data_IF_745685346370
#
_entry.id   IF_745685346370
#
_cell.length_a   1.000
_cell.length_b   1.000
_cell.length_c   1.000
_cell.angle_alpha   90.00
_cell.angle_beta   90.00
_cell.angle_gamma   90.00
#
_symmetry.space_group_name_H-M   'P 1'
#
loop_
_entity.id
_entity.type
_entity.pdbx_description
1 polymer ?
#
# COMPACT_ATOMS: atom_id res chain seq x y z
N UNK A 1 -46.06 48.67 -15.62
CA UNK A 1 -46.35 47.72 -14.81
C UNK A 1 -45.45 46.50 -14.95
N UNK A 2 -44.08 46.09 -14.71
CA UNK A 2 -43.60 44.71 -14.37
C UNK A 2 -42.22 45.09 -13.95
N UNK A 3 -42.23 44.50 -12.78
CA UNK A 3 -41.10 44.78 -11.67
C UNK A 3 -40.31 43.16 -12.01
N UNK A 4 -38.93 43.28 -12.89
CA UNK A 4 -38.06 42.05 -12.68
C UNK A 4 -37.49 41.64 -11.19
N UNK A 5 -38.09 40.86 -10.29
CA UNK A 5 -36.97 40.27 -9.80
C UNK A 5 -36.50 39.37 -9.99
N UNK A 6 -34.97 39.83 -9.54
CA UNK A 6 -33.72 39.39 -9.45
C UNK A 6 -33.52 38.39 -8.32
N UNK A 7 -34.18 36.90 -8.26
CA UNK A 7 -33.77 36.21 -7.07
C UNK A 7 -32.37 35.94 -7.18
N UNK A 8 -31.69 36.63 -5.95
CA UNK A 8 -30.30 36.06 -5.33
C UNK A 8 -30.98 34.80 -4.49
N UNK A 9 -30.38 33.71 -5.17
CA UNK A 9 -29.92 32.44 -4.09
C UNK A 9 -28.15 32.42 -3.69
N UNK A 10 -28.26 33.31 -2.40
CA UNK A 10 -26.86 33.67 -1.48
C UNK A 10 -26.87 31.98 -1.05
N UNK A 11 -26.23 31.03 -1.81
CA UNK A 11 -25.69 29.89 -0.93
C UNK A 11 -24.97 30.29 0.32
N UNK A 12 -25.33 30.22 1.26
CA UNK A 12 -24.33 30.30 2.05
C UNK A 12 -23.78 29.02 2.44
N UNK A 13 -22.18 29.07 1.71
CA UNK A 13 -21.09 27.89 2.15
C UNK A 13 -20.65 28.17 3.26
N UNK A 14 -21.62 27.33 4.23
CA UNK A 14 -20.71 26.92 5.47
C UNK A 14 -19.55 26.58 5.19
N UNK A 15 -18.49 26.95 5.12
CA UNK A 15 -17.30 26.84 5.35
C UNK A 15 -17.17 25.86 6.52
N UNK A 16 -17.08 24.52 6.20
CA UNK A 16 -16.83 23.46 7.42
C UNK A 16 -15.92 24.33 7.71
N UNK A 17 -15.96 24.68 9.17
CA UNK A 17 -15.05 25.25 10.39
C UNK A 17 -14.42 23.75 10.51
N UNK A 18 -12.86 24.38 10.42
CA UNK A 18 -12.11 22.52 10.86
C UNK A 18 -12.42 22.60 12.26
N UNK A 19 -13.59 21.90 12.56
CA UNK A 19 -13.38 21.03 13.90
C UNK A 19 -11.80 20.86 14.52
N UNK A 20 -11.79 20.85 15.99
CA UNK A 20 -10.30 20.66 16.05
C UNK A 20 -10.54 19.03 16.32
N UNK A 21 -9.82 17.98 15.95
CA UNK A 21 -9.70 16.86 16.17
C UNK A 21 -10.01 16.28 17.50
N UNK A 22 -10.53 15.48 17.45
CA UNK A 22 -10.51 14.89 19.07
C UNK A 22 -9.43 13.86 19.53
N UNK A 23 -8.81 14.41 20.15
CA UNK A 23 -7.98 13.55 20.66
C UNK A 23 -8.17 12.19 21.03
N UNK A 24 -7.21 11.01 20.54
CA UNK A 24 -7.20 9.98 21.61
C UNK A 24 -7.40 9.71 22.74
N UNK A 25 -7.73 8.70 23.58
CA UNK A 25 -7.34 8.39 25.01
C UNK A 25 -6.47 7.24 25.10
N UNK A 26 -5.92 7.22 26.01
CA UNK A 26 -4.70 6.30 26.16
C UNK A 26 -5.54 5.07 25.91
N UNK A 27 -4.75 4.13 25.64
CA UNK A 27 -5.06 2.75 25.12
C UNK A 27 -5.10 1.63 26.76
N UNK A 28 -5.64 1.07 27.41
CA UNK A 28 -5.84 1.22 28.63
C UNK A 28 -4.99 -0.41 28.85
N UNK A 29 -5.11 -1.05 27.55
CA UNK A 29 -4.29 -2.27 28.12
C UNK A 29 -3.24 -2.80 26.48
N UNK A 30 -2.50 -2.36 26.46
CA UNK A 30 -1.64 -2.76 25.25
C UNK A 30 -0.90 -3.92 25.38
N UNK A 31 -0.70 -4.29 26.24
CA UNK A 31 0.29 -5.66 26.62
C UNK A 31 -1.12 -6.97 25.96
N UNK A 32 -2.04 -6.53 26.27
CA UNK A 32 -3.69 -7.91 25.89
C UNK A 32 -3.85 -7.44 24.31
N UNK A 33 -3.41 -6.31 23.60
CA UNK A 33 -3.68 -6.26 22.69
C UNK A 33 -2.62 -6.47 21.44
N UNK A 34 -1.51 -6.76 21.93
CA UNK A 34 -0.32 -7.23 21.59
C UNK A 34 -0.70 -8.85 21.38
N UNK A 35 -0.89 -9.53 22.79
CA UNK A 35 -0.97 -10.84 22.55
C UNK A 35 -2.14 -11.23 21.87
N UNK A 36 -3.19 -10.49 21.86
CA UNK A 36 -4.30 -10.39 20.67
C UNK A 36 -3.72 -10.56 19.54
N UNK A 37 -3.22 -9.65 18.70
CA UNK A 37 -2.20 -9.30 17.01
C UNK A 37 -1.62 -11.09 17.09
N UNK A 38 -0.97 -10.93 18.47
CA UNK A 38 0.83 -12.33 18.13
C UNK A 38 -0.33 -13.43 17.73
N UNK A 39 -1.59 -13.43 18.57
CA UNK A 39 -2.44 -15.00 18.45
C UNK A 39 -2.56 -14.68 17.04
N UNK A 40 -3.21 -13.62 16.43
CA UNK A 40 -3.77 -13.83 15.11
C UNK A 40 -3.15 -14.30 13.74
N UNK A 41 -1.38 -13.57 14.37
CA UNK A 41 -0.23 -14.11 13.47
C UNK A 41 0.23 -14.86 13.42
N UNK A 42 0.17 -16.14 14.66
CA UNK A 42 0.47 -17.01 15.15
C UNK A 42 -0.62 -18.10 14.22
N UNK A 43 -2.04 -17.55 14.53
CA UNK A 43 -2.85 -18.38 12.88
C UNK A 43 -2.31 -18.41 11.55
N UNK A 44 -1.80 -17.02 11.04
CA UNK A 44 -1.71 -16.74 9.90
C UNK A 44 -0.67 -17.42 9.60
N UNK A 45 0.70 -17.72 9.93
CA UNK A 45 1.46 -18.37 9.93
C UNK A 45 1.59 -19.89 10.04
N UNK A 46 1.14 -20.12 10.86
CA UNK A 46 0.36 -22.15 10.75
C UNK A 46 -0.68 -22.16 9.38
N UNK A 47 -0.87 -21.30 8.70
CA UNK A 47 -2.32 -21.90 7.67
C UNK A 47 -1.18 -21.38 6.26
N UNK A 48 0.10 -20.82 6.65
CA UNK A 48 1.10 -20.67 5.37
C UNK A 48 2.62 -20.96 6.28
N UNK A 49 2.68 -21.83 5.73
CA UNK A 49 3.89 -22.78 6.38
C UNK A 49 5.34 -21.93 6.00
N UNK A 50 5.41 -21.88 4.83
CA UNK A 50 6.16 -20.60 4.20
C UNK A 50 7.04 -19.69 4.74
N UNK A 51 7.98 -19.84 6.02
CA UNK A 51 8.24 -18.36 6.72
C UNK A 51 9.65 -18.19 6.31
N UNK A 52 9.49 -16.48 6.45
CA UNK A 52 11.18 -15.95 5.77
C UNK A 52 11.65 -15.31 7.41
N UNK A 53 13.11 -15.54 7.76
CA UNK A 53 13.45 -14.96 9.05
C UNK A 53 14.23 -14.09 8.44
N UNK A 54 13.90 -12.83 8.73
CA UNK A 54 14.13 -11.75 8.77
C UNK A 54 15.05 -10.85 9.84
N UNK A 55 15.87 -9.91 9.74
CA UNK A 55 16.68 -9.23 11.10
C UNK A 55 15.15 -8.24 11.90
N UNK A 56 15.27 -9.06 13.29
CA UNK A 56 14.58 -8.20 14.00
C UNK A 56 15.08 -7.09 14.65
N UNK A 57 14.37 -6.05 14.02
CA UNK A 57 15.19 -4.31 14.15
C UNK A 57 13.73 -3.93 15.13
N UNK A 58 13.80 -3.42 16.31
CA UNK A 58 12.53 -2.89 16.98
C UNK A 58 12.41 -1.61 16.61
N UNK A 59 11.49 -1.22 15.78
CA UNK A 59 10.91 -0.01 14.76
C UNK A 59 9.59 0.17 15.16
N UNK A 60 8.64 1.32 14.73
CA UNK A 60 7.36 1.33 14.50
C UNK A 60 7.35 2.75 13.33
N UNK A 61 6.77 2.44 12.29
CA UNK A 61 6.40 3.60 11.74
C UNK A 61 4.94 4.32 11.70
N UNK A 62 4.98 5.43 11.71
CA UNK A 62 3.91 6.81 11.74
C UNK A 62 3.33 7.21 10.53
N UNK A 63 2.39 7.58 10.20
CA UNK A 63 2.25 8.86 9.04
C UNK A 63 1.32 8.26 7.53
N UNK A 64 0.81 7.17 8.13
CA UNK A 64 -0.54 6.52 7.19
C UNK A 64 -0.86 7.20 6.55
N UNK A 65 -1.37 7.45 5.14
CA UNK A 65 -1.91 8.42 3.67
C UNK A 65 -0.79 9.35 3.99
N UNK A 66 -1.26 10.53 3.58
CA UNK A 66 -0.13 11.85 2.78
C UNK A 66 -0.39 12.87 4.52
N UNK A 67 0.81 12.15 5.58
CA UNK A 67 0.97 12.41 6.89
C UNK A 67 2.76 12.70 6.59
N UNK A 68 3.20 13.42 7.59
CA UNK A 68 4.60 13.34 7.51
C UNK A 68 4.77 12.02 8.30
N UNK A 69 6.21 11.16 7.48
CA UNK A 69 6.69 10.05 7.65
C UNK A 69 7.33 10.28 9.09
N UNK A 70 7.17 9.26 9.93
CA UNK A 70 7.61 9.42 11.22
C UNK A 70 8.31 7.99 11.43
N UNK A 71 9.12 7.58 12.30
CA UNK A 71 9.82 6.43 12.67
C UNK A 71 10.25 6.71 14.12
N UNK A 72 9.26 5.70 15.02
CA UNK A 72 9.61 5.24 16.33
C UNK A 72 10.60 4.51 16.03
N UNK A 73 12.29 4.51 17.20
CA UNK A 73 13.35 4.11 17.26
C UNK A 73 13.48 4.00 18.51
N UNK A 74 13.93 2.79 19.75
CA UNK A 74 14.68 3.11 20.83
C UNK A 74 14.58 4.12 21.53
N UNK A 75 13.24 4.99 21.64
CA UNK A 75 12.74 5.87 22.88
C UNK A 75 12.99 7.36 21.55
N UNK A 76 13.66 7.44 20.23
CA UNK A 76 13.12 8.52 19.68
C UNK A 76 12.19 8.33 18.66
N UNK A 77 11.77 9.46 18.34
CA UNK A 77 10.59 9.69 17.24
C UNK A 77 11.27 10.25 16.33
N UNK A 78 11.48 9.90 14.91
CA UNK A 78 12.24 11.00 14.16
C UNK A 78 11.65 10.88 12.80
N UNK A 79 11.54 11.92 11.72
CA UNK A 79 11.26 12.58 10.57
C UNK A 79 11.96 11.30 9.88
N UNK A 80 11.19 10.58 9.03
CA UNK A 80 11.76 9.42 8.11
C UNK A 80 12.24 9.81 6.79
N UNK A 81 11.82 11.09 6.36
CA UNK A 81 12.60 11.30 5.67
C UNK A 81 14.05 12.44 5.54
N UNK A 82 13.58 13.34 6.43
CA UNK A 82 15.11 14.21 6.94
C UNK A 82 15.89 13.38 7.94
N UNK A 83 15.85 12.42 8.73
CA UNK A 83 16.43 11.85 9.94
C UNK A 83 16.42 13.00 11.25
N UNK A 84 15.66 13.82 11.20
CA UNK A 84 15.99 15.01 12.15
C UNK A 84 14.53 14.21 13.26
N UNK A 85 15.42 14.47 14.81
CA UNK A 85 15.05 13.98 16.32
C UNK A 85 13.64 14.98 15.80
N UNK A 86 12.40 14.45 16.25
CA UNK A 86 11.02 15.47 16.41
C UNK A 86 10.91 15.38 18.06
N UNK A 87 10.97 14.19 18.82
CA UNK A 87 10.89 13.82 20.04
C UNK A 87 12.02 12.61 20.57
N UNK A 88 12.29 12.79 21.47
CA UNK A 88 13.30 11.93 22.64
C UNK A 88 13.32 11.89 23.95
N UNK A 89 13.39 10.51 24.64
CA UNK A 89 12.89 9.93 25.34
C UNK A 89 14.07 8.76 25.85
N UNK A 90 14.40 9.09 27.78
CA UNK A 90 14.75 8.09 28.33
C UNK A 90 13.73 6.83 28.73
N UNK A 91 13.78 5.89 27.43
CA UNK A 91 12.87 4.92 27.98
C UNK A 91 13.67 3.34 29.00
N UNK A 92 12.69 3.03 29.66
CA UNK A 92 13.35 2.18 30.09
C UNK A 92 12.67 0.61 30.20
N UNK A 93 11.40 0.75 29.30
CA UNK A 93 10.63 -0.25 28.36
C UNK A 93 9.44 0.06 27.57
N UNK A 94 9.29 -0.52 26.31
CA UNK A 94 8.84 -0.14 25.46
C UNK A 94 8.11 -1.13 24.52
N UNK A 95 6.98 -0.93 24.50
CA UNK A 95 5.91 -2.12 24.04
C UNK A 95 5.37 -1.06 22.41
N UNK A 96 5.72 -2.17 21.98
CA UNK A 96 5.05 -1.63 19.87
C UNK A 96 3.51 -2.42 20.12
N UNK A 97 2.48 -1.88 19.53
CA UNK A 97 1.54 -2.90 19.10
C UNK A 97 1.12 -2.24 17.71
N UNK A 98 0.98 -3.19 16.68
CA UNK A 98 1.16 -2.83 15.13
C UNK A 98 -0.06 -2.60 14.85
N UNK A 99 -1.46 -3.31 15.37
CA UNK A 99 -2.33 -4.12 15.02
C UNK A 99 -3.40 -2.72 15.43
N UNK A 100 -2.72 -1.76 16.60
CA UNK A 100 -3.10 -0.55 17.61
C UNK A 100 -2.65 0.73 16.65
N UNK A 101 -1.98 0.84 16.22
CA UNK A 101 -0.55 1.56 15.52
C UNK A 101 -0.48 2.70 17.08
N UNK A 102 0.73 1.66 17.69
CA UNK A 102 0.44 2.13 18.99
C UNK A 102 1.70 2.09 19.65
N UNK A 103 2.84 2.46 20.22
CA UNK A 103 3.78 2.34 21.13
C UNK A 103 3.40 3.38 22.36
N UNK A 104 3.70 1.85 23.36
CA UNK A 104 3.84 2.44 24.55
C UNK A 104 5.32 2.51 25.28
N UNK A 105 5.87 3.50 26.46
CA UNK A 105 7.12 3.70 26.62
C UNK A 105 6.84 3.52 28.62
N UNK A 106 7.51 3.36 28.65
CA UNK A 106 7.71 3.38 30.87
C UNK A 106 8.94 4.17 30.37
N UNK A 107 9.06 5.18 31.16
CA UNK A 107 10.51 6.22 31.25
C UNK A 107 11.11 6.06 32.05
N UNK A 108 12.34 6.08 32.39
CA UNK A 108 13.26 6.17 33.86
C UNK A 108 12.99 6.48 35.12
N UNK A 109 11.75 7.32 34.47
CA UNK A 109 11.36 8.27 35.93
C UNK A 109 10.04 7.51 36.52
N UNK A 110 9.49 6.75 35.81
CA UNK A 110 8.12 5.66 35.81
C UNK A 110 6.86 6.69 35.39
N UNK A 111 7.07 7.63 34.33
CA UNK A 111 6.22 8.04 33.56
C UNK A 111 5.78 7.10 32.08
N UNK A 112 4.70 7.09 32.05
CA UNK A 112 3.73 6.70 30.88
C UNK A 112 4.02 7.39 29.46
N UNK A 113 4.40 6.92 28.40
CA UNK A 113 3.86 7.81 27.10
C UNK A 113 3.32 6.98 26.00
N UNK A 114 2.21 7.31 25.39
CA UNK A 114 1.83 6.42 24.17
C UNK A 114 2.09 7.16 23.02
N UNK A 115 2.89 6.70 22.35
CA UNK A 115 2.80 7.12 20.44
C UNK A 115 1.08 6.30 19.75
N UNK A 116 0.19 7.17 19.19
CA UNK A 116 -0.70 6.87 18.72
C UNK A 116 -1.31 7.30 17.84
N UNK A 117 -1.76 6.79 16.30
CA UNK A 117 -2.51 6.96 15.20
C UNK A 117 -3.56 6.67 15.19
N UNK A 118 -4.26 7.37 14.58
CA UNK A 118 -5.61 7.14 14.62
C UNK A 118 -6.12 8.47 13.07
N UNK A 119 -7.60 8.10 13.03
CA UNK A 119 -8.13 8.94 11.38
C UNK A 119 -8.11 10.33 11.37
N UNK A 120 -6.93 10.76 12.71
CA UNK A 120 -7.21 12.26 12.47
C UNK A 120 -5.85 12.51 12.47
N UNK A 121 -4.46 12.04 12.85
CA UNK A 121 -3.40 11.87 12.63
C UNK A 121 -2.02 11.22 14.28
N UNK A 122 -1.50 11.69 13.81
CA UNK A 122 -0.36 10.88 15.18
C UNK A 122 -0.21 11.76 16.60
N UNK A 123 -0.12 11.24 17.67
CA UNK A 123 -0.12 11.69 18.56
C UNK A 123 0.25 11.36 19.85
N UNK A 124 0.70 11.66 20.36
CA UNK A 124 1.34 11.77 22.08
C UNK A 124 0.68 12.15 22.88
N UNK A 125 0.60 11.18 23.65
CA UNK A 125 -0.08 10.75 25.25
C UNK A 125 0.56 10.89 26.17
N UNK A 126 0.56 11.24 27.10
CA UNK A 126 1.43 11.69 28.56
C UNK A 126 0.57 11.91 29.75
N UNK A 127 1.08 10.97 30.85
CA UNK A 127 -0.19 11.08 31.95
C UNK A 127 0.08 12.25 32.78
N UNK A 128 -0.80 13.03 32.83
CA UNK A 128 -0.99 14.34 33.83
C UNK A 128 -0.59 15.58 32.49
N UNK A 129 -0.52 15.25 30.89
CA UNK A 129 -0.28 16.37 30.18
C UNK A 129 -1.68 16.39 29.23
N UNK A 130 -1.89 17.39 28.62
CA UNK A 130 -2.60 17.31 27.28
C UNK A 130 -2.27 16.87 25.70
N UNK A 131 -3.34 15.82 25.92
CA UNK A 131 -2.97 14.89 24.04
C UNK A 131 -2.41 15.82 23.38
N UNK A 132 -0.87 15.93 23.00
CA UNK A 132 0.02 16.48 21.45
C UNK A 132 -0.15 15.88 20.39
N UNK A 133 -1.17 16.58 19.46
CA UNK A 133 -0.81 16.40 17.98
C UNK A 133 0.57 16.66 17.12
N UNK A 134 1.38 15.37 16.95
CA UNK A 134 2.46 15.92 16.27
C UNK A 134 2.51 16.78 14.86
N UNK A 135 3.21 17.58 14.60
CA UNK A 135 3.29 18.96 13.51
C UNK A 135 3.17 18.00 12.02
N UNK A 136 2.20 18.17 11.47
CA UNK A 136 2.49 17.51 9.90
C UNK A 136 1.64 16.36 9.74
N UNK A 137 1.50 15.83 10.94
CA UNK A 137 0.25 14.31 10.79
C UNK A 137 -0.66 14.92 10.63
N UNK A 138 -1.75 15.97 10.39
CA UNK A 138 -2.92 16.63 10.31
C UNK A 138 -3.66 15.90 9.01
N UNK A 139 -4.19 14.71 8.68
CA UNK A 139 -4.47 14.36 7.45
C UNK A 139 -5.40 13.28 7.85
N UNK A 140 -6.62 13.32 7.31
CA UNK A 140 -8.20 12.42 7.86
C UNK A 140 -7.52 11.40 6.42
N UNK A 141 -8.38 9.72 7.14
CA UNK A 141 -8.18 8.67 6.43
C UNK A 141 -9.20 7.73 7.24
N UNK A 142 -9.01 6.43 6.76
CA UNK A 142 -10.25 5.48 7.18
C UNK A 142 -9.56 4.32 8.09
N UNK A 143 -9.55 3.87 9.25
CA UNK A 143 -9.37 2.82 9.12
C UNK A 143 -9.98 1.74 10.53
N UNK A 144 -10.43 0.76 9.41
CA UNK A 144 -11.28 -0.35 9.45
C UNK A 144 -10.07 -1.48 10.49
N UNK A 145 -11.48 -1.56 11.57
CA UNK A 145 -11.33 -2.29 12.64
C UNK A 145 -11.11 -4.36 12.54
N UNK A 146 -11.88 -4.34 11.48
CA UNK A 146 -11.77 -5.57 10.60
C UNK A 146 -12.39 -7.01 12.36
N UNK A 147 -13.66 -5.72 13.23
CA UNK A 147 -13.63 -6.92 14.28
C UNK A 147 -14.18 -8.47 14.35
N UNK A 148 -15.08 -8.48 12.87
CA UNK A 148 -15.77 -9.58 12.38
C UNK A 148 -14.63 -10.19 11.95
N UNK A 149 -13.34 -10.24 11.23
CA UNK A 149 -12.37 -10.98 10.69
C UNK A 149 -11.44 -11.80 11.46
N UNK A 150 -11.35 -13.24 11.50
CA UNK A 150 -10.63 -13.81 12.25
C UNK A 150 -9.20 -13.44 12.32
N UNK A 151 -8.46 -12.60 11.38
CA UNK A 151 -7.32 -12.06 10.85
C UNK A 151 -7.64 -10.88 11.24
N UNK A 152 -8.61 -9.83 11.87
CA UNK A 152 -8.67 -8.44 11.93
C UNK A 152 -7.56 -8.15 12.33
N UNK A 153 -6.62 -8.17 13.28
CA UNK A 153 -5.55 -7.45 13.78
C UNK A 153 -3.87 -7.06 13.00
N UNK A 154 -4.63 -8.56 11.60
CA UNK A 154 -3.07 -8.90 10.65
C UNK A 154 -3.60 -8.13 9.42
N UNK A 155 -4.94 -8.40 9.12
CA UNK A 155 -5.74 -7.37 8.08
C UNK A 155 -5.29 -5.40 8.64
N UNK A 156 -5.24 -4.60 9.77
CA UNK A 156 -4.90 -3.84 10.08
C UNK A 156 -3.53 -3.50 9.91
N UNK A 157 -2.40 -3.73 10.43
CA UNK A 157 -1.25 -3.81 9.94
C UNK A 157 -0.90 -4.00 8.51
N UNK A 158 -1.23 -4.87 8.03
CA UNK A 158 -1.38 -4.84 6.29
C UNK A 158 -1.69 -3.73 5.53
N UNK A 159 -2.93 -2.85 6.53
CA UNK A 159 -3.37 -1.63 5.59
C UNK A 159 -2.65 -0.98 5.82
N UNK A 160 -2.25 -1.07 7.39
CA UNK A 160 -0.74 0.14 7.73
C UNK A 160 0.48 0.15 6.80
N UNK A 161 0.65 -0.63 6.66
CA UNK A 161 2.04 -1.41 5.45
C UNK A 161 1.73 -0.56 3.84
N UNK A 162 0.31 -0.88 3.73
CA UNK A 162 -0.05 0.13 2.07
C UNK A 162 -0.29 1.44 2.59
N UNK A 163 -0.90 1.58 3.44
CA UNK A 163 -0.88 3.66 3.71
C UNK A 163 0.15 4.30 4.14
N UNK A 164 0.85 3.41 4.94
CA UNK A 164 2.68 4.30 5.14
C UNK A 164 2.98 4.63 4.18
N UNK A 165 3.06 3.90 2.43
CA UNK A 165 3.48 3.97 1.51
C UNK A 165 3.06 4.97 0.57
N UNK A 166 1.69 5.87 0.77
CA UNK A 166 1.03 6.56 0.42
C UNK A 166 1.89 8.23 0.47
N UNK A 167 2.47 8.87 -0.33
CA UNK A 167 3.47 10.51 -0.10
C UNK A 167 3.11 11.36 -1.19
N UNK A 168 2.36 12.22 -0.41
CA UNK A 168 2.12 13.41 -1.01
C UNK A 168 1.12 12.59 -2.43
N UNK A 169 0.27 11.91 -1.54
CA UNK A 169 -0.83 11.44 -2.74
C UNK A 169 -0.91 10.55 -3.51
N UNK A 170 0.41 9.78 -3.78
CA UNK A 170 1.20 9.15 -4.36
C UNK A 170 1.70 7.59 -3.68
N UNK A 171 0.73 6.50 -4.33
CA UNK A 171 1.22 5.39 -4.03
C UNK A 171 2.56 5.06 -4.53
N UNK A 172 3.76 4.52 -3.79
CA UNK A 172 5.13 3.93 -4.41
C UNK A 172 5.02 2.63 -2.99
N UNK A 173 6.12 1.45 -3.90
CA UNK A 173 6.33 0.39 -3.50
C UNK A 173 6.92 0.47 -2.24
N UNK A 174 7.84 1.41 -1.71
CA UNK A 174 8.19 1.72 -0.96
C UNK A 174 8.77 3.06 -0.38
N UNK A 175 8.12 3.84 0.32
CA UNK A 175 8.31 5.30 0.47
C UNK A 175 10.34 6.01 0.72
N UNK A 176 11.02 4.60 1.29
CA UNK A 176 11.94 5.20 1.58
C UNK A 176 12.98 4.82 0.20
N UNK A 177 12.71 3.99 0.01
CA UNK A 177 13.44 3.32 -1.31
C UNK A 177 13.19 3.95 -3.00
N UNK A 178 11.86 3.66 -2.96
CA UNK A 178 11.32 4.43 -4.30
C UNK A 178 10.67 5.96 -4.08
N UNK A 179 11.00 6.92 -4.97
CA UNK A 179 10.85 8.17 -5.48
C UNK A 179 9.13 8.22 -6.04
N UNK A 180 8.88 7.13 -7.28
CA UNK A 180 7.64 7.47 -8.15
C UNK A 180 6.97 6.30 -8.08
N UNK A 181 5.58 6.54 -8.24
CA UNK A 181 4.85 5.14 -8.05
C UNK A 181 5.31 4.07 -9.66
N UNK A 182 4.88 3.02 -8.99
CA UNK A 182 4.51 2.47 -10.24
C UNK A 182 3.20 1.83 -10.47
N UNK A 183 2.76 1.92 -11.67
CA UNK A 183 1.31 1.45 -12.22
C UNK A 183 0.71 0.41 -11.67
N UNK A 184 1.54 -1.16 -11.67
CA UNK A 184 1.35 -2.36 -11.33
C UNK A 184 0.64 -2.03 -9.75
N UNK A 185 2.05 -1.46 -9.06
CA UNK A 185 2.02 -1.56 -7.58
C UNK A 185 0.33 -0.94 -7.42
N UNK A 186 0.55 0.78 -7.71
CA UNK A 186 -0.70 1.48 -7.55
C UNK A 186 -2.07 1.02 -7.61
N UNK A 187 -2.05 -0.04 -8.99
CA UNK A 187 -3.42 -0.54 -9.39
C UNK A 187 -3.74 -1.51 -8.25
N UNK A 188 -3.13 -2.42 -7.58
CA UNK A 188 -3.13 -3.73 -6.64
C UNK A 188 -3.62 -2.64 -5.21
N UNK A 189 -2.54 -1.92 -4.55
CA UNK A 189 -2.45 -0.93 -3.65
C UNK A 189 -4.31 0.01 -3.62
N UNK A 190 -4.57 0.53 -5.35
CA UNK A 190 -5.99 1.33 -5.40
C UNK A 190 -6.90 0.30 -4.65
N UNK A 191 -7.00 -0.90 -5.37
CA UNK A 191 -7.99 -2.15 -5.02
C UNK A 191 -8.13 -2.27 -3.22
N UNK A 192 -7.49 -2.01 -2.68
CA UNK A 192 -7.11 -2.00 -1.03
C UNK A 192 -7.76 -1.02 -0.68
N UNK A 193 -7.61 0.31 -1.54
CA UNK A 193 -7.81 1.63 -0.84
C UNK A 193 -9.41 1.93 -1.01
N UNK A 194 -9.90 1.23 -2.62
CA UNK A 194 -11.44 1.03 -2.60
C UNK A 194 -12.46 0.46 -1.38
N UNK A 195 -11.93 -0.69 -1.53
CA UNK A 195 -12.39 -2.04 -0.06
C UNK A 195 -12.17 -1.15 1.44
N UNK A 196 -11.45 -0.37 1.68
CA UNK A 196 -11.24 0.42 3.34
C UNK A 196 -11.90 2.00 2.67
N UNK A 197 -12.70 2.46 1.47
CA UNK A 197 -12.93 3.09 1.41
C UNK A 197 -11.79 4.56 1.75
N UNK A 198 -10.15 4.27 1.62
CA UNK A 198 -9.35 5.47 1.26
C UNK A 198 -8.64 5.78 0.10
N UNK A 199 -9.30 5.25 -1.22
CA UNK A 199 -9.34 5.64 -2.48
C UNK A 199 -9.06 7.37 -3.00
N UNK A 200 -10.04 8.09 -2.12
CA UNK A 200 -9.69 9.69 -1.81
C UNK A 200 -7.95 9.87 -1.69
N UNK A 201 -7.00 9.50 -0.77
CA UNK A 201 -5.97 9.76 -0.74
C UNK A 201 -5.13 9.65 -2.25
N UNK A 202 -5.64 9.10 -2.83
CA UNK A 202 -4.88 9.25 -4.17
C UNK A 202 -5.37 9.40 -5.42
N UNK A 203 -6.85 9.80 -5.09
CA UNK A 203 -7.45 10.52 -6.22
C UNK A 203 -7.05 11.56 -7.25
N UNK A 204 -6.59 12.25 -6.69
CA UNK A 204 -5.78 13.64 -7.70
C UNK A 204 -4.42 12.87 -8.27
N UNK A 205 -4.04 12.19 -7.40
CA UNK A 205 -2.77 11.63 -8.56
C UNK A 205 -3.48 10.95 -9.84
N UNK A 206 -4.40 10.23 -9.45
CA UNK A 206 -4.79 9.38 -10.45
C UNK A 206 -5.32 10.14 -11.56
N UNK A 207 -6.10 11.34 -11.12
CA UNK A 207 -6.94 12.34 -12.18
C UNK A 207 -5.56 13.32 -12.41
N UNK A 208 -4.43 13.56 -12.12
CA UNK A 208 -3.05 13.86 -12.59
C UNK A 208 -2.60 13.08 -14.21
N UNK A 209 -2.61 11.64 -14.29
CA UNK A 209 -2.17 10.86 -15.18
C UNK A 209 -2.63 11.72 -16.63
N UNK A 210 -1.49 11.74 -17.09
CA UNK A 210 -1.45 12.08 -18.52
C UNK A 210 -0.69 11.12 -19.56
N UNK A 211 0.51 10.61 -18.98
CA UNK A 211 1.30 9.30 -20.07
C UNK A 211 0.81 8.25 -19.40
N UNK A 212 0.74 7.26 -20.04
CA UNK A 212 0.04 6.02 -19.42
C UNK A 212 1.03 4.88 -18.87
N UNK A 213 2.61 5.65 -19.36
CA UNK A 213 3.69 5.03 -18.89
C UNK A 213 4.38 5.31 -17.98
N UNK A 214 4.48 4.91 -16.74
CA UNK A 214 5.20 5.32 -15.44
C UNK A 214 6.93 5.15 -15.93
N UNK A 215 7.42 4.67 -16.70
CA UNK A 215 9.04 4.69 -17.23
C UNK A 215 9.75 4.06 -16.06
N UNK A 216 9.39 3.26 -15.45
CA UNK A 216 9.95 3.27 -13.57
C UNK A 216 10.99 1.78 -13.86
N UNK A 217 10.75 1.32 -15.16
CA UNK A 217 11.77 0.20 -15.52
C UNK A 217 12.74 0.77 -16.54
N UNK A 218 13.96 1.93 -15.99
CA UNK A 218 14.89 2.00 -16.95
C UNK A 218 14.09 2.99 -18.44
N UNK A 219 13.39 3.28 -18.31
CA UNK A 219 12.95 4.13 -19.19
C UNK A 219 11.85 3.43 -20.36
N UNK A 220 11.93 2.25 -19.65
CA UNK A 220 11.05 1.58 -21.08
C UNK A 220 9.28 1.55 -20.60
N UNK A 221 8.58 1.55 -22.00
CA UNK A 221 7.33 1.85 -22.06
C UNK A 221 6.82 0.19 -22.00
N UNK A 222 5.92 -0.23 -20.78
CA UNK A 222 5.85 -1.29 -20.38
C UNK A 222 4.19 -1.66 -20.55
N UNK A 223 4.12 -2.90 -21.16
CA UNK A 223 2.48 -2.40 -21.94
C UNK A 223 1.69 -3.16 -21.14
N UNK A 224 1.99 -3.90 -19.79
CA UNK A 224 0.81 -3.83 -18.81
C UNK A 224 -0.15 -2.86 -18.52
N UNK A 225 0.80 -1.34 -18.06
CA UNK A 225 0.54 -0.39 -17.78
C UNK A 225 -0.78 0.72 -18.55
N UNK A 226 -0.85 0.01 -19.97
CA UNK A 226 -1.90 0.35 -20.08
C UNK A 226 -3.41 0.17 -19.49
N UNK A 227 -3.27 -1.09 -19.15
CA UNK A 227 -4.55 -1.90 -18.48
C UNK A 227 -4.92 -1.10 -17.16
N UNK A 228 -3.20 -1.28 -16.50
CA UNK A 228 -3.29 -0.80 -15.32
C UNK A 228 -4.15 0.98 -14.76
N UNK A 229 -3.41 1.66 -16.19
CA UNK A 229 -4.01 3.18 -15.68
C UNK A 229 -5.27 3.08 -16.01
N UNK A 230 -5.95 2.49 -17.67
CA UNK A 230 -7.41 2.48 -17.87
C UNK A 230 -8.24 1.84 -16.14
N UNK A 231 -7.45 1.03 -15.63
CA UNK A 231 -8.53 0.53 -14.39
C UNK A 231 -8.23 1.67 -13.37
N UNK A 232 -6.85 1.72 -13.02
CA UNK A 232 -6.60 3.14 -11.98
C UNK A 232 -7.51 4.35 -12.37
N UNK A 233 -8.14 4.67 -13.54
CA UNK A 233 -9.11 5.68 -13.89
C UNK A 233 -10.41 5.46 -13.88
N UNK A 234 -10.56 4.42 -14.12
CA UNK A 234 -11.98 3.74 -13.33
C UNK A 234 -12.49 3.75 -12.27
N UNK A 235 -11.76 4.18 -11.28
CA UNK A 235 -12.35 4.17 -9.69
C UNK A 235 -12.19 5.69 -9.62
N UNK A 236 -12.11 6.60 -9.92
CA UNK A 236 -12.03 7.99 -10.09
C UNK A 236 -12.63 9.09 -10.88
N UNK A 237 -12.70 8.23 -12.09
CA UNK A 237 -13.74 9.17 -13.52
C UNK A 237 -13.75 7.98 -14.17
N UNK A 238 -14.13 8.88 -15.64
CA UNK A 238 -15.19 7.75 -16.65
C UNK A 238 -13.83 7.88 -18.38
N UNK A 239 -14.70 7.37 -18.76
CA UNK A 239 -13.93 7.29 -20.58
C UNK A 239 -13.32 8.98 -21.29
N UNK A 240 -13.97 9.82 -20.28
CA UNK A 240 -13.53 11.61 -20.72
C UNK A 240 -12.50 11.47 -20.10
N UNK A 241 -11.42 11.08 -19.63
CA UNK A 241 -10.39 11.39 -18.79
C UNK A 241 -9.39 10.86 -19.85
N UNK A 242 -8.60 12.57 -20.41
CA UNK A 242 -7.43 12.33 -21.01
C UNK A 242 -6.59 11.48 -21.26
N UNK A 243 -5.99 10.60 -19.74
CA UNK A 243 -5.34 9.29 -20.22
C UNK A 243 -5.97 7.83 -20.93
N UNK A 244 -7.46 7.74 -21.10
CA UNK A 244 -8.01 6.86 -21.72
C UNK A 244 -7.54 7.29 -23.27
N UNK A 245 -7.96 7.96 -23.70
CA UNK A 245 -7.28 8.58 -25.27
C UNK A 245 -6.55 8.10 -25.88
N UNK A 246 -5.08 8.63 -24.56
CA UNK A 246 -3.59 8.36 -25.04
C UNK A 246 -3.49 6.85 -24.11
N UNK A 247 -3.85 6.11 -23.56
CA UNK A 247 -3.95 4.46 -23.71
C UNK A 247 -4.76 3.77 -25.37
N UNK A 248 -5.32 4.75 -25.83
CA UNK A 248 -6.34 3.88 -26.85
C UNK A 248 -5.28 4.17 -28.35
N UNK A 249 -4.79 5.03 -28.20
CA UNK A 249 -3.55 5.35 -28.86
C UNK A 249 -2.27 5.07 -29.20
N UNK A 250 -1.93 4.90 -27.52
CA UNK A 250 -0.71 3.92 -27.85
C UNK A 250 -0.64 2.39 -27.34
N UNK A 251 -1.76 1.79 -27.65
CA UNK A 251 -2.48 0.22 -27.22
C UNK A 251 -1.38 -0.19 -29.57
N UNK A 252 -1.77 0.95 -30.17
CA UNK A 252 -1.41 0.42 -31.15
C UNK A 252 0.31 -0.27 -31.52
N UNK A 253 0.65 0.60 -30.78
CA UNK A 253 2.60 0.29 -30.80
C UNK A 253 2.90 -0.92 -30.37
N UNK A 254 1.91 -1.63 -29.56
CA UNK A 254 2.38 -3.22 -29.33
C UNK A 254 1.12 -3.96 -29.42
N UNK A 255 0.43 -3.85 -30.69
CA UNK A 255 -0.62 -4.79 -30.66
C UNK A 255 -0.22 -5.44 -31.92
N UNK A 256 -0.20 -7.04 -31.57
CA UNK A 256 -0.04 -8.42 -32.49
C UNK A 256 -1.16 -8.60 -32.67
N UNK A 257 -1.70 -8.70 -34.42
CA UNK A 257 -2.98 -9.17 -34.56
C UNK A 257 -4.33 -8.62 -33.55
N UNK A 258 -4.84 -9.66 -32.91
CA UNK A 258 -5.64 -9.39 -31.48
C UNK A 258 -5.58 -9.52 -30.11
N UNK A 259 -3.92 -9.91 -29.95
CA UNK A 259 -3.40 -9.07 -28.56
C UNK A 259 -2.19 -8.18 -28.64
N UNK A 260 -2.42 -7.75 -27.20
CA UNK A 260 -0.76 -7.12 -27.01
C UNK A 260 0.10 -7.68 -26.59
N UNK A 261 1.63 -7.27 -27.44
CA UNK A 261 3.37 -7.87 -26.62
C UNK A 261 4.12 -6.57 -26.69
N UNK A 262 4.98 -6.50 -25.37
CA UNK A 262 5.63 -5.37 -25.79
C UNK A 262 6.39 -6.13 -23.77
N UNK A 263 7.39 -5.39 -23.42
CA UNK A 263 8.12 -5.25 -22.38
C UNK A 263 7.34 -5.29 -21.15
N UNK A 264 7.68 -6.05 -19.68
CA UNK A 264 7.21 -5.99 -18.55
C UNK A 264 8.10 -6.76 -17.85
N UNK A 265 8.87 -6.19 -17.15
CA UNK A 265 9.88 -6.80 -15.96
C UNK A 265 10.73 -7.68 -16.58
N UNK A 266 11.64 -6.50 -18.64
CA UNK A 266 12.63 -6.74 -19.30
C UNK A 266 12.30 -8.04 -20.03
N UNK A 267 10.75 -8.57 -19.66
CA UNK A 267 10.54 -9.70 -20.86
C UNK A 267 9.38 -9.36 -21.24
N UNK A 268 8.72 -9.96 -22.27
CA UNK A 268 8.01 -10.31 -23.23
C UNK A 268 6.44 -11.00 -22.45
N UNK A 269 5.27 -10.54 -22.00
CA UNK A 269 4.49 -11.24 -21.36
C UNK A 269 2.29 -10.90 -22.39
N UNK A 270 2.58 -11.23 -23.17
CA UNK A 270 1.41 -11.10 -23.72
C UNK A 270 0.08 -11.92 -23.13
N UNK A 271 0.08 -12.36 -22.44
CA UNK A 271 -1.26 -12.92 -21.97
C UNK A 271 -1.60 -12.19 -20.64
N UNK A 272 -0.59 -11.62 -19.79
CA UNK A 272 -0.03 -10.97 -18.59
C UNK A 272 -1.00 -9.40 -19.34
N UNK A 273 -0.36 -8.94 -20.06
CA UNK A 273 -0.25 -7.63 -20.81
C UNK A 273 -1.88 -7.47 -21.50
N UNK A 274 -2.42 -8.83 -21.99
CA UNK A 274 -3.87 -8.49 -22.36
C UNK A 274 -4.72 -8.19 -21.35
N UNK A 275 -4.43 -9.18 -20.41
CA UNK A 275 -5.50 -9.64 -19.34
C UNK A 275 -5.63 -7.98 -18.75
N UNK A 276 -4.63 -7.18 -18.52
CA UNK A 276 -4.76 -6.31 -17.98
C UNK A 276 -5.23 -5.09 -19.02
N UNK A 277 -5.34 -5.52 -20.28
CA UNK A 277 -6.03 -4.33 -21.17
C UNK A 277 -7.14 -4.48 -21.36
N UNK A 278 -7.75 -5.69 -21.21
CA UNK A 278 -8.79 -5.83 -21.59
C UNK A 278 -9.59 -5.81 -20.14
N UNK A 279 -9.30 -5.85 -19.04
CA UNK A 279 -9.73 -5.30 -18.04
C UNK A 279 -10.36 -4.27 -17.28
N UNK A 280 -9.16 -3.08 -17.78
CA UNK A 280 -9.15 -1.86 -17.91
C UNK A 280 -9.93 -1.38 -18.74
N UNK A 281 -10.24 -1.78 -19.83
CA UNK A 281 -11.12 -1.85 -21.34
C UNK A 281 -12.46 -1.68 -20.24
N UNK A 282 -12.75 -3.11 -19.72
CA UNK A 282 -14.01 -3.25 -19.39
C UNK A 282 -14.16 -2.45 -17.96
N UNK A 283 -13.58 -2.05 -17.23
CA UNK A 283 -13.68 -1.34 -15.91
C UNK A 283 -14.60 0.17 -16.62
N UNK A 284 -13.79 0.79 -17.68
CA UNK A 284 -14.38 2.31 -18.57
C UNK A 284 -15.54 1.44 -19.14
N UNK A 285 -15.82 0.39 -19.50
CA UNK A 285 -17.18 0.37 -20.58
C UNK A 285 -16.32 0.32 -21.60
N UNK A 286 -15.34 0.64 -21.83
CA UNK A 286 -14.68 0.84 -23.49
C UNK A 286 -15.06 -0.37 -24.34
N UNK A 287 -15.09 -0.52 -25.90
CA UNK A 287 -14.83 -1.47 -26.64
C UNK A 287 -13.79 -2.70 -26.41
N UNK A 288 -13.79 -3.66 -26.57
CA UNK A 288 -12.53 -5.20 -26.39
C UNK A 288 -12.80 -5.77 -27.79
N UNK A 289 -11.95 -5.68 -28.63
CA UNK A 289 -11.65 -6.30 -29.45
C UNK A 289 -10.47 -7.30 -29.36
N UNK A 290 -9.88 -7.59 -27.93
CA UNK A 290 -8.93 -8.19 -28.13
C UNK A 290 -8.64 -9.67 -27.50
N UNK A 291 -8.32 -11.09 -28.10
CA UNK A 291 -7.91 -12.16 -27.15
C UNK A 291 -7.02 -12.47 -26.45
N UNK A 292 -7.11 -13.29 -25.81
CA UNK A 292 -6.19 -13.59 -25.05
C UNK A 292 -5.26 -14.56 -25.60
N UNK A 293 -3.90 -14.24 -25.61
CA UNK A 293 -3.24 -15.37 -27.14
C UNK A 293 -3.07 -16.34 -26.14
N UNK A 294 -3.21 -18.11 -26.74
CA UNK A 294 -2.58 -19.10 -25.85
C UNK A 294 -1.36 -19.34 -26.22
N UNK A 295 -0.22 -18.76 -24.82
CA UNK A 295 1.02 -18.39 -25.25
C UNK A 295 1.48 -19.19 -23.61
N UNK A 296 2.41 -19.69 -23.51
CA UNK A 296 3.19 -19.56 -22.27
C UNK A 296 3.33 -18.10 -21.69
N UNK A 297 3.23 -18.00 -20.62
CA UNK A 297 3.45 -16.75 -20.08
C UNK A 297 3.43 -16.93 -18.69
N UNK A 298 4.70 -16.45 -17.69
CA UNK A 298 5.19 -16.56 -16.70
C UNK A 298 3.97 -15.55 -15.32
N UNK A 299 3.60 -14.35 -16.09
CA UNK A 299 3.11 -13.69 -14.86
C UNK A 299 1.40 -13.64 -15.36
N UNK A 300 0.95 -14.93 -15.92
CA UNK A 300 -0.50 -14.87 -16.00
C UNK A 300 -1.26 -15.39 -15.07
N UNK A 301 -0.15 -16.06 -14.20
CA UNK A 301 -1.03 -16.34 -12.96
C UNK A 301 -1.12 -14.86 -11.73
N UNK A 302 0.01 -13.93 -12.27
CA UNK A 302 -0.14 -12.81 -11.48
C UNK A 302 -1.33 -11.81 -11.78
N UNK A 303 -2.20 -12.35 -12.45
CA UNK A 303 -3.46 -11.74 -13.16
C UNK A 303 -4.57 -12.51 -12.34
N UNK A 304 -5.08 -12.34 -10.92
CA UNK A 304 -6.10 -13.20 -10.05
C UNK A 304 -7.53 -12.77 -9.97
N UNK A 305 -7.61 -11.34 -11.03
CA UNK A 305 -9.04 -10.44 -10.80
C UNK A 305 -9.83 -10.86 -11.73
N UNK A 306 -9.75 -11.59 -12.96
CA UNK A 306 -10.61 -12.24 -13.65
C UNK A 306 -9.90 -13.05 -14.51
N UNK A 307 -10.59 -13.64 -15.78
CA UNK A 307 -9.83 -14.42 -16.35
C UNK A 307 -8.45 -15.35 -16.35
N UNK A 308 -9.36 -16.18 -15.19
CA UNK A 308 -8.37 -17.39 -14.48
C UNK A 308 -8.73 -18.11 -15.01
N UNK A 309 -9.16 -18.76 -16.32
CA UNK A 309 -9.73 -19.96 -17.21
C UNK A 309 -8.54 -19.74 -18.39
N UNK A 310 -7.96 -18.89 -18.54
CA UNK A 310 -7.42 -18.35 -19.60
C UNK A 310 -5.64 -18.75 -19.68
N UNK A 311 -5.52 -19.61 -18.59
CA UNK A 311 -4.11 -20.07 -17.80
C UNK A 311 -3.46 -20.33 -19.01
N UNK A 312 -2.26 -20.33 -19.10
CA UNK A 312 -0.80 -20.59 -20.08
C UNK A 312 0.47 -20.79 -19.68
N UNK A 313 0.37 -22.12 -19.25
CA UNK A 313 1.57 -22.61 -18.46
C UNK A 313 1.38 -22.62 -17.18
N UNK A 314 2.48 -23.67 -16.53
CA UNK A 314 1.78 -24.28 -15.33
C UNK A 314 3.42 -23.71 -14.55
N UNK A 315 4.17 -23.29 -15.11
CA UNK A 315 5.56 -22.96 -14.27
C UNK A 315 5.45 -22.04 -13.12
N UNK A 316 5.30 -22.11 -11.70
CA UNK A 316 5.54 -21.28 -10.59
C UNK A 316 6.14 -20.53 -10.38
N UNK A 317 6.47 -19.52 -9.75
CA UNK A 317 7.74 -18.32 -9.64
C UNK A 317 9.20 -19.30 -8.77
N UNK A 318 10.00 -19.85 -9.09
CA UNK A 318 11.01 -20.19 -8.34
C UNK A 318 10.89 -19.50 -6.97
N UNK A 319 11.17 -21.01 -5.63
CA UNK A 319 11.22 -19.89 -4.50
C UNK A 319 12.16 -18.97 -4.34
N UNK A 320 13.71 -18.87 -4.59
CA UNK A 320 14.38 -18.07 -4.45
C UNK A 320 13.68 -16.51 -5.33
N UNK A 321 12.75 -16.66 -6.03
CA UNK A 321 12.41 -15.60 -6.44
C UNK A 321 11.09 -14.93 -5.84
N UNK A 322 10.54 -15.83 -4.86
CA UNK A 322 9.60 -15.73 -3.71
C UNK A 322 9.72 -15.40 -3.11
N UNK A 323 11.38 -15.77 -2.24
CA UNK A 323 12.09 -14.90 -1.32
C UNK A 323 12.30 -13.41 -1.11
N UNK A 324 12.73 -12.63 -2.06
CA UNK A 324 12.65 -11.52 -2.35
C UNK A 324 11.64 -10.87 -3.20
N UNK A 325 10.75 -11.29 -4.02
CA UNK A 325 9.37 -10.76 -4.32
C UNK A 325 8.80 -11.45 -3.77
N UNK A 326 7.87 -11.88 -2.52
CA UNK A 326 7.11 -12.37 -2.00
C UNK A 326 5.87 -12.06 -2.83
N UNK A 327 5.61 -11.25 -3.23
CA UNK A 327 4.14 -10.43 -3.77
C UNK A 327 3.87 -11.66 -4.76
N UNK A 328 4.91 -11.64 -5.62
CA UNK A 328 4.69 -13.17 -6.76
C UNK A 328 4.33 -14.70 -6.41
N UNK A 329 4.44 -14.80 -5.16
CA UNK A 329 4.03 -15.72 -4.51
C UNK A 329 2.36 -15.51 -4.10
N UNK A 330 2.38 -14.60 -3.41
CA UNK A 330 0.66 -14.20 -2.91
C UNK A 330 -0.13 -14.18 -3.87
N UNK A 331 0.30 -13.45 -4.94
CA UNK A 331 -0.35 -13.35 -6.38
C UNK A 331 -1.12 -14.72 -6.65
N UNK A 332 -0.32 -15.65 -7.20
CA UNK A 332 -0.17 -17.16 -7.05
C UNK A 332 -1.12 -17.65 -6.41
N UNK A 333 -0.87 -17.42 -5.24
CA UNK A 333 -2.08 -18.25 -4.30
C UNK A 333 -3.02 -17.91 -4.42
N UNK A 334 -3.52 -16.34 -4.69
CA UNK A 334 -4.68 -15.74 -4.88
C UNK A 334 -5.46 -16.59 -6.11
N UNK A 335 -4.40 -16.79 -7.15
CA UNK A 335 -4.76 -16.84 -8.49
C UNK A 335 -5.05 -18.51 -8.70
N UNK A 336 -4.46 -19.40 -7.34
CA UNK A 336 -4.47 -21.10 -7.58
C UNK A 336 -5.47 -21.40 -6.16
N UNK A 337 -5.82 -20.79 -5.67
CA UNK A 337 -6.31 -20.86 -4.64
C UNK A 337 -5.17 -21.73 -3.33
N UNK A 338 -4.20 -21.28 -3.01
CA UNK A 338 -2.58 -21.88 -2.55
C UNK A 338 -2.43 -21.31 -1.24
N UNK A 339 -1.15 -21.58 -0.94
CA UNK A 339 -0.78 -21.28 0.26
C UNK A 339 1.13 -21.23 0.56
N UNK A 340 1.54 -20.97 -0.38
CA UNK A 340 3.05 -20.70 -0.62
C UNK A 340 3.42 -19.58 -0.37
N UNK A 341 2.88 -18.46 -0.33
CA UNK A 341 3.23 -16.94 0.00
C UNK A 341 4.13 -16.93 1.67
N UNK A 342 5.29 -16.45 1.60
CA UNK A 342 5.92 -16.46 2.52
C UNK A 342 5.23 -15.35 3.32
N UNK A 343 5.19 -15.53 5.12
CA UNK A 343 4.87 -14.96 6.18
C UNK A 343 6.26 -14.72 6.72
N UNK A 344 6.80 -13.36 7.13
CA UNK A 344 7.76 -12.86 7.84
C UNK A 344 7.87 -13.99 9.02
N UNK A 345 8.89 -13.72 10.01
CA UNK A 345 8.83 -14.33 11.50
C UNK A 345 9.08 -13.29 12.29
N UNK A 346 8.92 -11.88 11.90
CA UNK A 346 8.99 -10.48 12.69
C UNK A 346 7.51 -10.11 12.79
N UNK A 347 7.07 -9.65 13.81
CA UNK A 347 5.78 -9.27 14.42
C UNK A 347 5.51 -8.09 13.52
N UNK A 348 6.83 -7.23 13.21
CA UNK A 348 6.94 -6.24 11.96
C UNK A 348 7.96 -5.89 11.86
N UNK A 349 7.83 -5.24 10.05
CA UNK A 349 6.51 -5.54 9.62
C UNK A 349 6.34 -6.62 8.65
N UNK A 350 5.45 -7.22 8.30
CA UNK A 350 4.87 -8.20 7.51
C UNK A 350 5.12 -8.26 6.08
N UNK A 351 5.49 -7.37 5.73
CA UNK A 351 5.55 -7.31 4.17
C UNK A 351 7.24 -6.57 3.66
N UNK A 352 7.74 -7.20 2.69
CA UNK A 352 8.97 -6.70 2.00
C UNK A 352 9.19 -6.48 0.50
N UNK A 353 10.45 -6.16 0.38
CA UNK A 353 11.26 -6.70 -0.91
C UNK A 353 12.67 -6.78 -0.82
N UNK A 354 13.13 -7.29 -1.69
CA UNK A 354 14.80 -7.77 -1.75
C UNK A 354 15.60 -7.74 -2.63
N UNK A 355 16.34 -7.44 -2.99
CA UNK A 355 17.63 -6.84 -3.89
C UNK A 355 16.89 -6.48 -5.45
N UNK A 356 15.63 -5.53 -5.57
CA UNK A 356 15.25 -5.39 -6.20
C UNK A 356 16.06 -3.93 -7.08
N UNK A 357 16.10 -4.16 -8.61
CA UNK A 357 17.36 -3.38 -9.44
C UNK A 357 17.18 -2.16 -9.23
N UNK A 358 16.36 -1.56 -9.07
CA UNK A 358 15.69 0.04 -9.16
C UNK A 358 15.44 0.69 -7.78
N UNK A 359 15.55 -0.18 -6.37
CA UNK A 359 15.10 0.42 -5.46
C UNK A 359 16.74 1.41 -5.16
N UNK A 360 16.36 2.45 -4.16
CA UNK A 360 17.13 3.39 -3.93
C UNK A 360 17.68 2.77 -2.44
N UNK A 361 18.33 1.46 -2.16
CA UNK A 361 18.48 1.08 -1.09
C UNK A 361 19.22 2.31 0.28
N UNK A 362 20.27 2.89 -0.04
CA UNK A 362 20.89 4.10 1.05
C UNK A 362 19.32 4.72 1.90
N UNK A 363 18.46 4.97 0.81
CA UNK A 363 17.73 5.44 1.93
C UNK A 363 17.35 4.70 2.95
N UNK A 364 17.03 3.46 3.38
CA UNK A 364 17.06 2.43 4.26
C UNK A 364 17.81 2.94 5.73
N UNK A 365 19.07 4.08 5.03
CA UNK A 365 20.12 4.37 6.49
C UNK A 365 19.31 4.69 7.67
N UNK A 366 18.44 5.77 7.70
CA UNK A 366 17.46 5.98 8.60
C UNK A 366 16.83 5.14 9.64
N UNK A 367 17.00 4.17 8.82
CA UNK A 367 16.03 2.89 10.36
C UNK A 367 17.77 2.01 10.76
N UNK A 368 18.16 1.57 9.68
CA UNK A 368 19.30 0.86 9.65
C UNK A 368 20.48 0.22 8.90
N UNK A 369 22.01 0.65 8.70
CA UNK A 369 22.54 -0.14 7.79
C UNK A 369 22.48 -1.22 7.20
N UNK A 370 22.26 -2.26 8.23
CA UNK A 370 22.20 -3.76 7.83
C UNK A 370 21.18 -4.00 6.65
N UNK A 371 20.28 -3.51 6.51
CA UNK A 371 19.08 -3.51 5.72
C UNK A 371 19.36 -2.92 4.35
N UNK A 372 20.40 -1.83 4.69
CA UNK A 372 21.29 -1.10 2.79
C UNK A 372 22.09 -2.36 2.34
N UNK A 373 22.93 -2.82 3.14
CA UNK A 373 23.90 -4.31 3.18
C UNK A 373 22.99 -5.36 2.58
N UNK A 374 21.67 -5.85 2.96
CA UNK A 374 20.70 -6.88 2.28
C UNK A 374 20.33 -6.21 1.10
N UNK A 375 20.32 -5.05 1.07
CA UNK A 375 19.28 -4.65 0.09
C UNK A 375 17.87 -5.03 0.13
N UNK A 376 17.32 -5.10 1.42
CA UNK A 376 15.99 -5.22 2.16
C UNK A 376 15.26 -4.51 2.51
N UNK A 377 13.63 -4.01 2.03
CA UNK A 377 13.11 -2.59 2.02
C UNK A 377 11.72 -3.61 2.30
N UNK A 378 11.86 -2.30 4.12
CA UNK A 378 10.60 -2.60 4.53
C UNK A 378 9.40 -1.34 4.96
N UNK A 379 8.58 -1.57 4.94
CA UNK A 379 7.41 -2.73 4.39
C UNK A 379 7.10 -2.60 2.57
N UNK A 380 6.58 -3.30 1.89
CA UNK A 380 6.55 -3.06 0.39
C UNK A 380 4.83 -3.09 0.29
N UNK A 381 4.15 -1.90 -0.53
CA UNK A 381 3.32 -1.76 -0.58
C UNK A 381 2.51 -2.92 -1.46
N UNK A 382 3.10 -3.53 -2.47
CA UNK A 382 1.86 -4.39 -3.52
C UNK A 382 2.29 -6.29 -2.91
N UNK A 383 3.27 -6.39 -1.85
CA UNK A 383 3.01 -7.60 -1.03
C UNK A 383 2.33 -7.25 -0.13
N UNK A 384 1.99 -6.53 1.06
CA UNK A 384 0.89 -6.02 1.91
C UNK A 384 -0.46 -6.05 0.96
N UNK A 385 -0.34 -5.64 -0.32
CA UNK A 385 -1.66 -5.58 -0.76
C UNK A 385 -2.54 -6.78 -1.40
N UNK A 386 -1.64 -7.53 -1.78
CA UNK A 386 -1.91 -8.89 -2.41
C UNK A 386 -2.17 -9.88 -1.18
N UNK A 387 -1.30 -10.04 0.46
CA UNK A 387 -1.60 -10.44 1.56
C UNK A 387 -2.85 -9.93 2.01
N UNK A 388 -3.23 -8.82 2.13
CA UNK A 388 -4.65 -8.12 2.07
C UNK A 388 -5.41 -8.60 1.55
N UNK A 389 -5.75 -8.55 0.62
CA UNK A 389 -6.98 -8.47 -0.39
C UNK A 389 -7.08 -10.25 -0.54
N UNK A 390 -6.05 -11.40 -0.36
CA UNK A 390 -6.61 -12.44 -0.35
C UNK A 390 -6.69 -13.04 0.95
N UNK A 391 -6.43 -12.35 2.40
CA UNK A 391 -6.60 -12.69 2.90
C UNK A 391 -8.09 -12.16 3.88
N UNK A 392 -8.57 -10.87 3.40
CA UNK A 392 -10.23 -10.76 3.06
C UNK A 392 -11.01 -11.17 2.70
N UNK A 393 -11.21 -11.89 1.67
CA UNK A 393 -11.62 -12.97 0.76
C UNK A 393 -11.98 -14.09 1.66
N UNK A 394 -11.20 -14.24 2.76
CA UNK A 394 -11.31 -15.74 3.56
C UNK A 394 -11.98 -15.52 4.74
#
# INVERSE_FOLDING_TARGET
>A
MSFRWVSFFLLLALSASAQKPIPPSFHPDPTGALKTYQESLAKLRLQHPNHRELPDLKFFLFGMGDRLKLIYRRGRLLNALTGNIEEQWRVKQEIIVPSEYLVQLTLTDGQTIQLREDETGVWLLQTGRRPKLIPGTRSRLILPTFANHPLGPVLRVLHQEILINIINGRPVPNFLVYFKPRFRDAAIMAMVLRETNNLPLIHDWIMAIRDPFDRTNHGVPEADNLGEVLFLVSLVSDKTHPAVQMVLDSVRQFQKETYIIGKTDDAEHPVFQTKWLKYGLKSLGLPDTYTIPKQTDSYSSLFWLDYKRELTGEKRFEERLSVNSPYLAWAEDHFYGEKRGMVSSLDYPLSWEQQASNAHYPGLTVLDKEFVKQKLAFPNAWHAAEMFLLLLEK
#
